data_IF_197740881792
#
_entry.id   IF_197740881792
#
_cell.length_a   1.000
_cell.length_b   1.000
_cell.length_c   1.000
_cell.angle_alpha   90.00
_cell.angle_beta   90.00
_cell.angle_gamma   90.00
#
_symmetry.space_group_name_H-M   'P 1'
#
loop_
_entity.id
_entity.type
_entity.pdbx_description
1 polymer ?
#
# COMPACT_ATOMS: atom_id res chain seq x y z
N UNK A 1 -0.23 -4.98 -14.08
CA UNK A 1 1.18 -3.98 -12.90
C UNK A 1 1.38 -2.41 -13.71
N UNK A 2 0.48 -1.37 -12.68
CA UNK A 2 0.47 -0.02 -13.69
C UNK A 2 1.51 0.35 -13.33
N UNK A 3 2.40 1.21 -14.65
CA UNK A 3 3.71 1.73 -15.24
C UNK A 3 4.12 2.53 -13.53
N UNK A 4 3.39 3.50 -13.51
CA UNK A 4 3.35 4.31 -12.65
C UNK A 4 3.71 3.60 -10.89
N UNK A 5 2.95 2.58 -10.60
CA UNK A 5 3.87 1.90 -9.40
C UNK A 5 4.85 0.97 -9.16
N UNK A 6 4.92 0.47 -10.71
CA UNK A 6 6.36 -0.23 -11.09
C UNK A 6 7.40 0.65 -10.76
N UNK A 7 7.22 2.34 -11.29
CA UNK A 7 8.56 3.30 -11.21
C UNK A 7 8.92 3.56 -9.82
N UNK A 8 8.01 3.51 -8.58
CA UNK A 8 7.97 3.83 -7.21
C UNK A 8 8.53 2.31 -6.53
N UNK A 9 9.02 1.39 -7.39
CA UNK A 9 9.25 0.28 -6.76
C UNK A 9 7.98 -0.47 -5.90
N UNK A 10 6.95 0.01 -5.63
CA UNK A 10 6.23 -1.17 -5.81
C UNK A 10 6.06 -2.96 -5.99
N UNK A 11 5.87 -3.75 -5.04
CA UNK A 11 5.85 -4.97 -5.40
C UNK A 11 4.56 -5.36 -6.51
N UNK A 12 4.26 -6.60 -6.82
CA UNK A 12 3.58 -7.27 -7.84
C UNK A 12 2.14 -6.93 -6.85
N UNK A 13 0.90 -7.00 -7.24
CA UNK A 13 -0.99 -7.38 -6.79
C UNK A 13 -0.28 -8.93 -6.25
N UNK A 14 -1.10 -9.04 -4.88
CA UNK A 14 -0.60 -10.15 -3.99
C UNK A 14 -2.25 -10.39 -3.46
N UNK A 15 -3.25 -11.59 -3.40
CA UNK A 15 -4.36 -11.22 -2.53
C UNK A 15 -3.76 -11.36 -0.82
N UNK A 16 -4.65 -10.49 -0.28
CA UNK A 16 -4.30 -10.45 1.08
C UNK A 16 -4.71 -12.16 1.91
N UNK A 17 -4.23 -12.26 2.58
CA UNK A 17 -4.52 -13.42 3.51
C UNK A 17 -4.93 -13.30 5.21
N UNK A 18 -4.50 -11.79 5.44
CA UNK A 18 -4.24 -11.28 6.89
C UNK A 18 -5.50 -11.02 7.17
N UNK A 19 -6.77 -10.93 6.23
CA UNK A 19 -8.18 -10.31 6.63
C UNK A 19 -8.32 -8.78 7.12
N UNK A 20 -7.08 -7.89 6.62
CA UNK A 20 -6.85 -7.01 6.66
C UNK A 20 -7.66 -5.95 5.97
N UNK A 21 -7.25 -6.11 4.80
CA UNK A 21 -7.29 -5.85 3.55
C UNK A 21 -8.54 -6.10 3.17
N UNK A 22 -9.62 -6.76 3.48
CA UNK A 22 -10.68 -6.98 3.12
C UNK A 22 -10.47 -8.56 1.86
N UNK A 23 -9.75 -8.67 1.92
CA UNK A 23 -9.14 -10.44 1.70
C UNK A 23 -8.86 -9.69 -0.18
N UNK A 24 -9.06 -8.11 -0.26
CA UNK A 24 -8.32 -7.76 -1.61
C UNK A 24 -6.73 -7.82 -2.00
N UNK A 25 -6.42 -7.80 -3.53
CA UNK A 25 -5.54 -7.56 -4.15
C UNK A 25 -4.53 -6.48 -3.04
N UNK A 26 -3.61 -6.93 -2.75
CA UNK A 26 -3.06 -5.48 -2.34
C UNK A 26 -1.13 -5.76 -2.85
N UNK A 27 -0.59 -4.86 -3.00
CA UNK A 27 0.67 -4.27 -3.13
C UNK A 27 1.87 -3.67 -2.08
N UNK A 28 2.82 -3.77 -1.68
CA UNK A 28 3.80 -2.88 -0.78
C UNK A 28 4.67 -2.81 -1.58
N UNK A 29 5.45 -1.19 -0.88
CA UNK A 29 6.98 -0.81 -1.19
C UNK A 29 7.22 -0.74 0.88
N UNK A 30 8.26 -1.47 0.95
CA UNK A 30 9.30 -1.15 1.99
C UNK A 30 9.73 0.18 2.02
N UNK A 31 9.63 1.32 3.42
CA UNK A 31 10.29 2.45 3.48
C UNK A 31 11.54 2.08 4.39
N UNK A 32 11.41 1.16 5.00
CA UNK A 32 12.44 0.82 5.71
C UNK A 32 12.01 -0.72 6.45
N UNK A 33 12.95 -1.18 7.36
CA UNK A 33 13.08 -2.37 7.91
C UNK A 33 11.50 -2.98 8.22
N UNK A 34 10.93 -2.00 8.92
CA UNK A 34 9.30 -2.10 9.21
C UNK A 34 8.25 -1.20 9.32
N UNK A 35 8.75 -0.69 8.32
CA UNK A 35 7.68 0.67 7.83
C UNK A 35 7.14 0.07 6.14
N UNK A 36 6.21 -0.08 5.67
CA UNK A 36 5.88 -0.23 4.46
C UNK A 36 4.52 0.71 3.60
N UNK A 37 4.63 0.98 3.13
CA UNK A 37 3.15 1.29 2.41
C UNK A 37 2.43 0.47 1.65
N UNK A 38 1.32 0.42 1.62
CA UNK A 38 0.64 -0.20 1.23
C UNK A 38 -0.81 -0.11 0.40
N UNK A 39 -0.59 -0.56 -0.76
CA UNK A 39 -1.80 0.03 -1.96
C UNK A 39 -2.56 -1.36 -1.89
N UNK A 40 -3.80 -0.99 -1.19
CA UNK A 40 -4.99 -1.98 -1.69
C UNK A 40 -5.99 -1.77 -2.48
N UNK A 41 -6.18 -2.88 -3.87
CA UNK A 41 -6.99 -2.51 -4.76
C UNK A 41 -8.60 -2.83 -4.55
N UNK A 42 -9.19 -1.61 -4.51
CA UNK A 42 -10.66 -1.68 -4.08
C UNK A 42 -11.69 -2.45 -5.34
N UNK A 43 -13.03 -3.06 -5.45
CA UNK A 43 -13.76 -3.55 -6.03
C UNK A 43 -14.01 -2.83 -7.05
N UNK A 44 -14.41 -1.02 -7.00
CA UNK A 44 -14.55 0.05 -7.71
C UNK A 44 -12.93 -0.25 -8.72
N UNK A 45 -12.04 -0.63 -8.56
CA UNK A 45 -10.96 -0.05 -9.39
C UNK A 45 -10.12 0.93 -8.73
N UNK A 46 -10.35 1.30 -7.76
CA UNK A 46 -9.36 2.51 -7.00
C UNK A 46 -8.72 2.01 -5.66
N UNK A 47 -7.69 2.50 -5.72
CA UNK A 47 -6.46 1.89 -5.11
C UNK A 47 -7.19 3.12 -3.39
N UNK A 48 -6.65 1.98 -2.46
CA UNK A 48 -6.34 2.90 -1.36
C UNK A 48 -4.61 2.67 -0.53
N UNK A 49 -4.36 3.56 -0.44
CA UNK A 49 -3.30 3.90 -0.14
C UNK A 49 -3.00 3.99 1.85
N UNK A 50 -2.12 3.31 2.54
CA UNK A 50 -1.62 2.85 3.41
C UNK A 50 -0.43 2.90 4.15
N UNK A 51 -0.46 3.43 5.46
CA UNK A 51 0.99 3.29 5.92
C UNK A 51 0.77 2.40 6.70
N UNK A 52 1.63 1.25 7.16
CA UNK A 52 1.80 0.28 8.27
C UNK A 52 2.68 -0.35 8.67
N UNK A 53 2.91 -0.87 9.82
CA UNK A 53 3.90 -1.04 10.38
C UNK A 53 4.52 -2.58 10.52
N UNK A 54 5.17 -3.29 9.64
CA UNK A 54 5.15 -4.92 9.84
C UNK A 54 6.68 -5.26 10.86
N UNK A 55 7.16 -6.72 11.63
CA UNK A 55 8.45 -7.12 11.92
C UNK A 55 9.22 -6.83 10.70
N UNK A 56 8.62 -7.41 9.25
CA UNK A 56 9.31 -7.55 8.40
C UNK A 56 8.56 -8.03 6.88
N UNK A 57 8.92 -7.80 6.10
CA UNK A 57 8.05 -7.89 4.46
C UNK A 57 7.22 -8.97 4.71
N UNK A 58 7.63 -10.45 5.19
CA UNK A 58 6.91 -11.43 4.84
C UNK A 58 5.84 -11.90 5.52
N UNK A 59 5.31 -10.72 6.41
CA UNK A 59 4.23 -10.78 7.87
C UNK A 59 3.06 -9.74 6.75
N UNK A 60 3.45 -9.05 5.58
CA UNK A 60 2.13 -8.38 4.96
C UNK A 60 1.98 -8.97 4.15
N UNK A 61 0.17 -9.22 4.08
CA UNK A 61 -0.93 -9.83 3.56
C UNK A 61 -0.73 -11.41 4.56
N UNK A 62 -0.40 -11.69 5.49
CA UNK A 62 -0.55 -13.02 5.87
C UNK A 62 -1.05 -12.85 6.91
N UNK A 63 -0.19 -11.51 8.33
CA UNK A 63 -0.88 -11.03 9.70
C UNK A 63 -1.23 -9.99 9.73
N UNK A 64 -2.20 -9.20 10.30
CA UNK A 64 -2.20 -8.39 10.63
C UNK A 64 -1.02 -7.60 11.02
N UNK A 65 -0.97 -6.05 10.47
CA UNK A 65 0.03 -5.16 10.73
C UNK A 65 0.01 -4.85 12.56
N UNK A 66 1.41 -4.34 13.13
CA UNK A 66 1.14 -3.74 14.37
C UNK A 66 0.46 -2.07 14.80
N UNK A 67 0.88 -1.35 12.91
CA UNK A 67 0.02 -0.05 12.94
C UNK A 67 -0.46 -0.23 11.58
N UNK A 68 -1.58 0.53 11.64
CA UNK A 68 -2.07 0.72 10.08
C UNK A 68 -2.74 2.17 10.29
N UNK A 69 -2.63 2.95 9.18
CA UNK A 69 -3.03 4.02 9.15
C UNK A 69 -3.36 4.41 7.24
N UNK A 70 -4.68 4.83 7.07
CA UNK A 70 -5.07 5.29 5.47
C UNK A 70 -4.93 6.49 5.62
N UNK A 71 -3.85 6.62 4.36
CA UNK A 71 -3.24 7.77 4.30
C UNK A 71 -4.03 8.32 2.90
N UNK A 72 -4.30 7.78 1.88
CA UNK A 72 -5.25 8.03 0.84
C UNK A 72 -6.52 7.34 0.37
N UNK A 73 -7.93 7.39 0.60
CA UNK A 73 -8.68 6.92 0.09
C UNK A 73 -8.98 7.35 -1.44
N UNK A 74 -9.29 6.12 -1.72
CA UNK A 74 -9.17 6.03 -3.40
C UNK A 74 -8.11 7.09 -4.24
N UNK A 75 -7.41 6.59 -3.93
CA UNK A 75 -6.06 7.21 -5.00
C UNK A 75 -6.55 7.94 -6.16
N UNK A 76 -6.35 8.72 -6.71
CA UNK A 76 -5.98 9.74 -7.89
C UNK A 76 -4.97 9.91 -8.34
N UNK A 77 -4.26 9.85 -8.92
CA UNK A 77 -2.59 10.30 -9.33
C UNK A 77 -2.59 11.38 -10.03
N UNK A 78 -4.34 11.93 -10.64
CA UNK A 78 -4.35 12.92 -11.01
C UNK A 78 -4.76 14.19 -10.39
N UNK A 79 -4.83 14.27 -8.94
CA UNK A 79 -4.89 14.71 -7.82
C UNK A 79 -3.73 15.13 -7.05
N UNK A 80 -2.96 16.84 -7.12
CA UNK A 80 -1.62 16.97 -6.47
C UNK A 80 -1.89 16.35 -5.08
N UNK A 81 -3.04 16.44 -4.18
CA UNK A 81 -2.87 16.23 -2.58
C UNK A 81 -2.23 14.49 -2.44
N UNK A 82 -2.78 13.87 -3.41
CA UNK A 82 -2.15 12.59 -3.43
C UNK A 82 -1.13 12.20 -3.54
N UNK A 83 -0.59 12.85 -4.58
CA UNK A 83 1.05 13.02 -5.13
C UNK A 83 1.81 13.17 -3.98
N UNK A 84 1.57 14.15 -3.08
CA UNK A 84 2.41 15.17 -2.37
C UNK A 84 2.05 13.99 -1.36
N UNK A 85 0.93 13.30 -0.88
CA UNK A 85 0.80 12.51 0.03
C UNK A 85 1.90 11.15 0.13
N UNK A 86 2.07 10.71 -1.16
CA UNK A 86 2.94 9.56 -1.32
C UNK A 86 4.25 9.85 -1.13
N UNK A 87 4.31 10.80 -1.95
CA UNK A 87 5.99 11.61 -2.14
C UNK A 87 6.53 12.27 -0.61
N UNK A 88 5.73 12.73 0.25
CA UNK A 88 5.81 12.62 1.69
C UNK A 88 6.85 11.42 2.40
N UNK A 89 6.41 10.23 1.83
CA UNK A 89 6.72 8.86 2.55
C UNK A 89 7.92 8.69 1.58
N UNK A 90 8.29 8.80 1.19
CA UNK A 90 9.09 8.67 -0.51
C UNK A 90 10.53 9.58 -0.48
N UNK A 91 10.58 10.76 0.56
CA UNK A 91 11.69 11.81 -0.12
C UNK A 91 11.69 12.04 1.79
#
# INVERSE_FOLDING_TARGET
MDIVLQYYGFSDFFPDKSNTFSTNEICYLALNAEHFLIFEKTESSSYNLYVSQFNNEKEIGTKSPSILELLVESYDKSLPEHRLALRAYLE
#
